data_IF_877802857535
#
_entry.id   IF_877802857535
#
_cell.length_a   1.000
_cell.length_b   1.000
_cell.length_c   1.000
_cell.angle_alpha   90.00
_cell.angle_beta   90.00
_cell.angle_gamma   90.00
#
_symmetry.space_group_name_H-M   'P 1'
#
loop_
_entity.id
_entity.type
_entity.pdbx_description
1 polymer ?
#
# COMPACT_ATOMS: atom_id res chain seq x y z
N UNK A 1 -11.36 -2.37 -45.34
CA UNK A 1 -11.81 -2.42 -43.67
C UNK A 1 -10.90 -1.95 -42.91
N UNK A 2 -11.00 -1.50 -41.99
CA UNK A 2 -10.00 -0.79 -40.65
C UNK A 2 -9.01 -1.17 -39.88
N UNK A 3 -7.78 -1.13 -40.24
CA UNK A 3 -6.77 -1.80 -39.11
C UNK A 3 -6.83 -1.22 -37.31
N UNK A 4 -7.33 -2.46 -36.36
CA UNK A 4 -7.52 -2.13 -35.28
C UNK A 4 -6.20 -1.45 -34.84
N UNK A 5 -7.37 -0.58 -34.18
CA UNK A 5 -6.36 0.61 -33.40
C UNK A 5 -5.58 -0.23 -31.95
N UNK A 6 -4.50 -0.42 -31.68
CA UNK A 6 -3.97 -0.31 -30.84
C UNK A 6 -4.78 0.18 -29.20
N UNK A 7 -5.71 -0.57 -28.72
CA UNK A 7 -6.13 -0.27 -27.29
C UNK A 7 -5.23 0.28 -26.50
N UNK A 8 -4.81 1.58 -26.32
CA UNK A 8 -4.09 2.59 -25.20
C UNK A 8 -4.77 1.52 -23.80
N UNK A 9 -3.78 0.95 -23.15
CA UNK A 9 -4.00 0.25 -22.20
C UNK A 9 -4.71 1.32 -20.78
N UNK A 10 -6.21 1.24 -20.74
CA UNK A 10 -6.58 1.66 -19.79
C UNK A 10 -5.89 1.79 -18.85
N UNK A 11 -5.04 2.87 -17.68
CA UNK A 11 -4.50 3.20 -17.01
C UNK A 11 -4.95 3.33 -15.77
N UNK A 12 -5.88 2.21 -14.83
CA UNK A 12 -7.17 2.63 -14.11
C UNK A 12 -5.73 3.20 -12.53
N UNK A 13 -6.23 3.95 -11.99
CA UNK A 13 -5.78 4.73 -11.27
C UNK A 13 -5.63 3.72 -9.91
N UNK A 14 -5.38 3.73 -9.15
CA UNK A 14 -5.28 2.55 -7.70
C UNK A 14 -6.11 3.78 -6.57
N UNK A 15 -7.19 3.14 -6.01
CA UNK A 15 -8.23 3.64 -5.43
C UNK A 15 -7.55 3.61 -3.97
N UNK A 16 -7.03 4.80 -3.54
CA UNK A 16 -6.75 5.10 -2.29
C UNK A 16 -7.80 5.48 -1.39
N UNK A 17 -8.77 4.97 -1.10
CA UNK A 17 -9.78 5.70 -0.47
C UNK A 17 -10.59 4.76 0.95
N UNK A 18 -11.13 5.95 2.21
CA UNK A 18 -11.97 4.93 3.01
C UNK A 18 -12.47 3.72 2.60
N UNK A 19 -13.43 3.88 1.64
CA UNK A 19 -13.90 2.85 1.60
C UNK A 19 -13.47 1.18 0.64
N UNK A 20 -12.10 1.47 0.04
CA UNK A 20 -11.51 0.65 -0.39
C UNK A 20 -10.89 -0.23 0.55
N UNK A 21 -10.24 1.10 1.83
CA UNK A 21 -9.44 0.45 2.86
C UNK A 21 -10.58 -0.84 3.53
N UNK A 22 -12.17 -0.31 3.77
CA UNK A 22 -13.21 -0.99 4.90
C UNK A 22 -13.32 -2.30 4.04
N UNK A 23 -13.11 -2.11 2.43
CA UNK A 23 -13.01 -3.59 1.71
C UNK A 23 -12.14 -4.59 2.19
N UNK A 24 -11.00 -4.23 2.10
CA UNK A 24 -9.74 -4.61 1.91
C UNK A 24 -9.24 -5.70 3.53
N UNK A 25 -9.92 -4.78 4.67
CA UNK A 25 -10.04 -4.86 5.91
C UNK A 25 -11.08 -6.18 6.34
N UNK A 26 -12.43 -6.08 5.13
CA UNK A 26 -13.16 -7.39 5.36
C UNK A 26 -13.11 -8.86 5.12
N UNK A 27 -11.46 -8.43 4.64
CA UNK A 27 -11.02 -10.11 3.80
C UNK A 27 -10.67 -10.64 5.02
N UNK A 28 -10.10 -10.23 6.21
CA UNK A 28 -9.56 -10.53 7.68
C UNK A 28 -8.54 -11.77 7.49
N UNK A 29 -7.66 -11.32 5.72
CA UNK A 29 -6.60 -12.19 6.14
C UNK A 29 -5.70 -11.75 4.78
N UNK A 30 -4.62 -11.71 4.75
CA UNK A 30 -3.69 -11.21 3.73
C UNK A 30 -3.79 -12.33 2.40
N UNK A 31 -3.99 -11.59 1.21
CA UNK A 31 -3.89 -12.58 -0.08
C UNK A 31 -3.18 -12.37 -1.10
N UNK A 32 -3.09 -12.85 -1.97
CA UNK A 32 -1.98 -12.37 -3.28
C UNK A 32 -2.30 -10.94 -3.40
N UNK A 33 -3.29 -9.77 -3.66
CA UNK A 33 -3.58 -8.60 -4.01
C UNK A 33 -3.51 -7.96 -3.27
N UNK A 34 -3.07 -8.42 -1.60
CA UNK A 34 -3.23 -7.81 0.02
C UNK A 34 -2.41 -8.24 0.64
N UNK A 35 -1.24 -7.43 1.09
CA UNK A 35 -0.18 -7.78 2.37
C UNK A 35 -0.81 -6.75 3.44
N UNK A 36 -0.53 -7.28 4.52
CA UNK A 36 -0.82 -6.51 5.92
C UNK A 36 0.18 -6.08 6.64
N UNK A 37 0.55 -5.13 7.17
CA UNK A 37 1.58 -4.62 8.44
C UNK A 37 0.91 -3.78 9.52
N UNK A 38 1.98 -4.63 10.43
CA UNK A 38 1.72 -4.09 11.89
C UNK A 38 2.31 -2.12 11.71
N UNK A 39 3.35 -2.14 11.50
CA UNK A 39 3.68 -0.91 11.79
C UNK A 39 5.60 -0.80 11.53
N UNK A 40 6.09 0.50 10.68
CA UNK A 40 7.38 0.84 10.00
C UNK A 40 7.71 1.85 11.15
N UNK A 41 9.15 1.91 11.94
CA UNK A 41 9.79 3.09 11.97
C UNK A 41 10.30 3.90 10.71
N UNK A 42 9.57 5.23 10.31
CA UNK A 42 10.36 5.39 8.93
C UNK A 42 11.50 6.55 9.36
N UNK A 43 11.80 7.02 10.74
CA UNK A 43 13.41 7.31 10.74
C UNK A 43 14.06 5.95 11.03
N UNK A 44 13.93 4.83 11.22
CA UNK A 44 14.72 3.82 10.61
C UNK A 44 15.02 2.99 9.98
N UNK A 45 16.67 3.37 8.88
CA UNK A 45 16.78 3.06 7.73
C UNK A 45 16.63 1.59 7.45
N UNK A 46 16.62 0.74 8.54
CA UNK A 46 16.34 -0.67 7.89
C UNK A 46 15.10 -0.78 7.81
N UNK A 47 14.02 -0.51 8.76
CA UNK A 47 12.75 -0.46 8.41
C UNK A 47 11.99 0.20 7.46
N UNK A 48 12.63 1.34 6.82
CA UNK A 48 12.50 1.73 5.59
C UNK A 48 12.93 0.86 4.18
N UNK A 49 13.57 0.04 4.49
CA UNK A 49 14.29 -0.74 3.44
C UNK A 49 13.53 -2.01 3.37
N UNK A 50 13.27 -2.52 4.02
CA UNK A 50 11.91 -3.31 4.47
C UNK A 50 10.51 -2.31 3.86
N UNK A 51 10.34 -1.57 3.95
CA UNK A 51 8.97 -1.08 3.67
C UNK A 51 9.29 -0.89 2.06
N UNK A 52 10.29 -0.58 1.06
CA UNK A 52 10.69 -0.49 0.03
C UNK A 52 10.57 -1.61 -0.95
N UNK A 53 10.91 -2.95 -0.16
CA UNK A 53 10.83 -4.36 -0.33
C UNK A 53 9.51 -4.77 -0.47
N UNK A 54 8.44 -4.25 0.10
CA UNK A 54 7.34 -4.85 0.43
C UNK A 54 6.76 -4.05 -0.65
N UNK A 55 6.75 -2.30 -0.74
CA UNK A 55 6.42 -1.47 -1.95
C UNK A 55 6.62 -2.07 -3.62
N UNK A 56 8.04 -2.48 -3.72
CA UNK A 56 8.62 -3.64 -4.89
C UNK A 56 7.85 -4.61 -5.14
N UNK A 57 7.50 -5.07 -4.47
CA UNK A 57 6.71 -7.03 -4.40
C UNK A 57 5.23 -6.59 -4.39
N UNK A 58 4.69 -5.48 -4.17
CA UNK A 58 3.18 -4.84 -4.70
C UNK A 58 3.15 -4.12 -5.15
N UNK A 59 3.99 -3.62 -6.16
CA UNK A 59 3.83 -2.81 -7.12
C UNK A 59 3.48 -3.17 -8.82
N UNK A 60 3.47 -4.65 -8.54
CA UNK A 60 2.82 -5.53 -9.78
C UNK A 60 1.33 -5.70 -9.68
N UNK A 61 0.75 -4.93 -10.47
CA UNK A 61 -0.68 -5.04 -10.87
C UNK A 61 -2.07 -4.83 -10.14
N UNK A 62 -1.77 -3.58 -9.56
CA UNK A 62 -3.03 -3.16 -8.71
C UNK A 62 -3.14 -3.48 -7.25
N UNK A 63 -2.07 -4.05 -6.27
CA UNK A 63 -2.23 -4.95 -4.98
C UNK A 63 -2.22 -3.38 -4.20
N UNK A 64 -2.74 -4.24 -2.94
CA UNK A 64 -2.94 -3.02 -1.84
C UNK A 64 -1.54 -3.61 -0.45
N UNK A 65 -1.30 -2.44 0.28
CA UNK A 65 -0.43 -2.28 1.49
C UNK A 65 -1.03 -1.64 2.61
N UNK A 66 -1.96 -2.12 3.36
CA UNK A 66 -2.14 -1.61 4.59
C UNK A 66 -1.41 -1.79 5.99
N UNK A 67 -1.02 -0.76 6.39
CA UNK A 67 -0.39 -0.28 7.33
C UNK A 67 -1.27 -0.08 8.63
N UNK A 68 -0.34 -0.56 9.62
CA UNK A 68 -1.48 -0.19 11.15
C UNK A 68 -2.43 -1.39 11.58
N UNK A 69 -1.94 -2.57 10.58
CA UNK A 69 -2.35 -3.47 11.08
C UNK A 69 -2.24 -4.94 11.41
N UNK A 70 -2.85 -5.67 11.82
CA UNK A 70 -2.30 -6.90 12.28
C UNK A 70 -2.74 -8.10 10.95
N UNK A 71 -2.05 -9.45 10.92
CA UNK A 71 -2.26 -10.09 9.81
C UNK A 71 -3.87 -10.85 9.58
N UNK A 72 -4.71 -10.20 10.70
CA UNK A 72 -6.16 -10.24 10.09
C UNK A 72 -6.95 -8.70 9.82
N UNK A 73 -6.10 -8.16 9.63
CA UNK A 73 -6.83 -6.16 9.44
C UNK A 73 -7.09 -5.84 10.76
N UNK A 74 -7.07 -6.21 11.75
CA UNK A 74 -7.25 -5.88 13.35
C UNK A 74 -6.15 -4.34 13.54
N UNK A 75 -6.50 -3.49 13.50
CA UNK A 75 -5.71 -1.70 14.12
C UNK A 75 -4.85 -2.90 15.14
N UNK A 76 -4.00 -2.72 15.43
CA UNK A 76 -2.43 -2.49 16.48
C UNK A 76 -2.46 -1.94 17.53
N UNK A 77 -2.78 -0.66 17.40
CA UNK A 77 -2.72 0.75 18.07
C UNK A 77 -1.33 1.17 18.34
N UNK A 78 -0.16 0.37 17.79
CA UNK A 78 1.67 0.63 17.29
C UNK A 78 1.53 2.09 16.62
N UNK A 79 0.83 2.73 16.54
CA UNK A 79 0.86 3.72 15.74
C UNK A 79 0.73 4.84 16.56
N UNK A 80 1.09 5.95 16.44
CA UNK A 80 0.39 7.48 16.95
C UNK A 80 -0.01 8.35 15.68
N UNK A 81 -0.95 9.01 15.83
CA UNK A 81 -1.56 9.78 14.77
C UNK A 81 -0.09 10.45 13.95
N UNK A 82 0.69 11.35 14.71
CA UNK A 82 1.65 12.09 14.28
C UNK A 82 2.59 10.75 13.16
N UNK A 83 2.90 9.21 13.50
CA UNK A 83 3.29 8.76 13.01
C UNK A 83 2.58 8.34 11.14
N UNK A 84 0.86 7.57 11.67
CA UNK A 84 -0.01 7.94 10.78
C UNK A 84 0.43 8.88 9.58
N UNK A 85 0.40 10.08 9.91
CA UNK A 85 0.95 11.01 8.85
C UNK A 85 2.06 11.09 7.75
N UNK A 86 3.01 10.22 8.65
CA UNK A 86 4.56 9.54 7.69
C UNK A 86 4.15 9.16 6.56
N UNK A 87 3.20 8.20 6.36
CA UNK A 87 2.61 7.17 5.42
C UNK A 87 1.45 7.85 4.55
N UNK A 88 1.01 9.05 3.96
CA UNK A 88 0.88 9.86 3.41
C UNK A 88 1.36 9.25 2.13
N UNK A 89 1.65 8.79 0.92
CA UNK A 89 1.86 8.25 0.16
C UNK A 89 2.87 9.42 -0.92
N UNK A 90 2.51 11.05 -0.93
CA UNK A 90 3.09 11.42 -1.09
C UNK A 90 4.99 11.76 -0.70
N UNK A 91 4.33 11.70 0.96
CA UNK A 91 5.66 11.90 1.99
C UNK A 91 6.70 10.12 1.86
N UNK A 92 5.76 9.18 1.56
CA UNK A 92 6.77 8.14 1.52
C UNK A 92 7.47 8.19 0.12
N UNK A 93 6.94 8.45 -0.94
CA UNK A 93 7.40 8.31 -2.27
C UNK A 93 8.51 9.23 -2.33
N UNK A 94 8.57 10.24 -1.48
CA UNK A 94 9.79 11.04 -1.43
C UNK A 94 10.93 10.66 -0.56
N UNK A 95 10.12 9.56 -0.15
CA UNK A 95 11.58 9.02 0.89
C UNK A 95 11.95 7.70 0.89
N UNK A 96 10.80 6.93 -0.38
CA UNK A 96 11.49 5.52 -1.10
C UNK A 96 12.65 6.01 -2.51
N UNK A 97 12.20 6.81 -2.94
CA UNK A 97 13.02 7.05 -4.56
C UNK A 97 14.22 7.96 -4.03
N UNK A 98 14.50 8.90 -2.98
CA UNK A 98 15.29 9.83 -2.63
C UNK A 98 16.49 8.87 -1.90
#
# INVERSE_FOLDING_TARGET
MVHPTPREPVVVEPVVNREKLLELLAWETERSPLDFKPWFDLNEKRDVLELAKHVGAMSVRGRYLVIGVDGHGKPTGDLTAEQVIRFDEAQLRSKLLG
#
